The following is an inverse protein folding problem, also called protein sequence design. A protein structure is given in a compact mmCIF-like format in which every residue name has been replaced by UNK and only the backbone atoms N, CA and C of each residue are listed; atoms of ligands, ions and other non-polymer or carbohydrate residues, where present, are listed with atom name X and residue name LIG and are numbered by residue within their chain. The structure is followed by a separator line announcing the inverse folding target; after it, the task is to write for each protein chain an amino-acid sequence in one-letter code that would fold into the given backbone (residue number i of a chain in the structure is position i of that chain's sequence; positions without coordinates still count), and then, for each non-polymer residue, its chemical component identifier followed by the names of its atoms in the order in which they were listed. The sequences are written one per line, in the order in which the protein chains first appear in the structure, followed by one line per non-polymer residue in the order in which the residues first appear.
data_IF_622299086084
#
_entry.id   IF_622299086084
#
_cell.length_a   1.000
_cell.length_b   1.000
_cell.length_c   1.000
_cell.angle_alpha   90.00
_cell.angle_beta   90.00
_cell.angle_gamma   90.00
#
_symmetry.space_group_name_H-M   'P 1'
#
loop_
_entity.id
_entity.type
_entity.pdbx_description
1 polymer ?
#
# COMPACT_ATOMS: atom_id res chain seq x y z
N UNK A 1 -2.92 4.53 -14.58
CA UNK A 1 -2.61 5.73 -13.52
C UNK A 1 -3.99 6.76 -14.41
N UNK A 2 -3.48 7.22 -15.64
CA UNK A 2 -5.36 8.20 -16.08
C UNK A 2 -6.64 8.08 -15.51
N UNK A 3 -6.66 6.31 -15.59
CA UNK A 3 -7.98 6.10 -14.89
C UNK A 3 -8.05 6.31 -13.59
N UNK A 4 -7.13 6.10 -12.61
CA UNK A 4 -6.93 6.67 -11.08
C UNK A 4 -6.86 8.37 -10.92
N UNK A 5 -6.64 9.16 -11.43
CA UNK A 5 -6.69 10.17 -11.96
C UNK A 5 -7.79 11.14 -12.06
N UNK A 6 -8.51 10.52 -12.56
CA UNK A 6 -10.29 10.84 -12.99
C UNK A 6 -11.59 10.58 -12.22
N UNK A 7 -10.62 9.71 -11.77
CA UNK A 7 -11.97 8.73 -11.11
C UNK A 7 -12.01 8.63 -9.42
N UNK A 8 -10.69 8.97 -8.96
CA UNK A 8 -10.58 8.62 -7.45
C UNK A 8 -10.94 9.93 -6.63
N UNK A 9 -11.73 9.51 -5.64
CA UNK A 9 -13.27 10.60 -4.77
C UNK A 9 -11.65 11.97 -4.35
N UNK A 10 -12.13 13.35 -4.53
CA UNK A 10 -11.40 13.94 -3.90
C UNK A 10 -11.27 14.35 -2.60
N UNK A 11 -12.20 13.46 -1.86
CA UNK A 11 -12.19 13.16 -0.46
C UNK A 11 -11.39 12.04 0.16
N UNK A 12 -10.52 11.19 -1.04
CA UNK A 12 -9.75 10.47 -0.71
C UNK A 12 -8.03 11.21 -0.39
N UNK A 13 -8.09 11.28 0.82
CA UNK A 13 -6.69 12.49 1.28
C UNK A 13 -5.82 11.53 1.09
N UNK A 14 -5.59 10.46 1.45
CA UNK A 14 -4.54 9.05 1.39
C UNK A 14 -4.31 8.12 0.70
N UNK A 15 -5.57 7.55 0.34
CA UNK A 15 -5.88 6.50 -0.74
C UNK A 15 -5.81 7.50 -2.40
N UNK A 16 -5.10 7.91 -2.55
CA UNK A 16 -4.95 9.11 -3.49
C UNK A 16 -3.60 8.67 -4.32
N UNK A 17 -3.93 9.14 -5.66
CA UNK A 17 -2.99 8.86 -6.52
C UNK A 17 -1.34 8.99 -6.54
N UNK A 18 -1.08 9.83 -5.25
CA UNK A 18 -0.19 10.60 -4.49
C UNK A 18 0.53 9.38 -3.69
N UNK A 19 -0.42 8.41 -3.14
CA UNK A 19 0.11 7.35 -2.35
C UNK A 19 0.40 6.22 -3.45
N UNK A 20 -0.75 6.13 -4.58
CA UNK A 20 -0.23 4.91 -5.59
C UNK A 20 1.16 5.12 -5.95
N UNK A 21 1.73 6.49 -6.32
CA UNK A 21 2.80 7.00 -6.88
C UNK A 21 4.05 6.64 -6.20
N UNK A 22 3.75 6.60 -4.89
CA UNK A 22 4.67 6.56 -3.27
C UNK A 22 4.67 4.97 -3.06
N UNK A 23 4.01 4.32 -3.52
CA UNK A 23 4.01 3.08 -3.52
C UNK A 23 4.98 2.40 -4.63
N UNK A 24 4.81 2.61 -6.05
CA UNK A 24 5.32 2.45 -6.84
C UNK A 24 6.66 2.35 -6.72
N UNK A 25 7.20 3.89 -6.42
CA UNK A 25 8.85 4.35 -5.74
C UNK A 25 9.21 3.35 -4.66
N UNK A 26 8.31 2.68 -4.12
CA UNK A 26 9.02 2.23 -2.68
C UNK A 26 9.23 0.87 -2.96
N UNK A 27 8.07 0.03 -3.87
CA UNK A 27 8.21 -0.80 -4.55
C UNK A 27 9.65 -0.99 -5.47
N UNK A 28 9.94 -0.24 -5.81
CA UNK A 28 10.91 -0.18 -7.23
C UNK A 28 12.34 -0.16 -6.78
N UNK A 29 12.37 0.91 -5.26
CA UNK A 29 13.47 0.87 -4.59
C UNK A 29 13.72 -0.11 -3.61
N UNK A 30 12.89 -1.49 -3.03
CA UNK A 30 13.20 -2.53 -2.17
C UNK A 30 13.25 -3.46 -3.11
N UNK A 31 12.62 -3.94 -4.14
CA UNK A 31 12.69 -4.36 -4.50
C UNK A 31 14.37 -4.82 -5.64
N UNK A 32 15.10 -3.61 -5.94
CA UNK A 32 16.31 -3.34 -6.70
C UNK A 32 17.00 -3.99 -5.44
N UNK A 33 17.05 -3.54 -4.08
CA UNK A 33 17.61 -4.00 -2.95
C UNK A 33 17.65 -5.37 -2.65
N UNK A 34 17.27 -5.84 -2.70
CA UNK A 34 16.23 -7.25 -2.70
C UNK A 34 16.98 -8.35 -3.95
N UNK A 35 17.39 -7.49 -4.86
CA UNK A 35 17.30 -8.56 -5.78
C UNK A 35 16.73 -9.58 -6.47
N UNK A 36 15.45 -8.79 -7.07
CA UNK A 36 14.12 -9.31 -7.91
C UNK A 36 15.03 -8.88 -9.08
N UNK A 37 14.22 -10.03 -9.74
CA UNK A 37 14.56 -9.87 -11.21
C UNK A 37 13.75 -9.47 -11.86
N UNK A 38 13.80 -8.55 -13.33
CA UNK A 38 13.66 -7.17 -14.41
C UNK A 38 11.70 -7.86 -13.97
N UNK A 39 11.51 -9.05 -14.22
CA UNK A 39 9.91 -9.52 -14.29
C UNK A 39 9.47 -9.64 -13.33
N UNK A 40 9.62 -9.95 -12.07
CA UNK A 40 9.22 -9.71 -10.39
C UNK A 40 8.93 -8.41 -10.04
N UNK A 41 9.72 -7.41 -10.73
CA UNK A 41 10.00 -5.92 -10.43
C UNK A 41 8.53 -5.23 -11.84
N UNK A 42 8.27 -5.74 -12.48
CA UNK A 42 7.53 -5.25 -13.46
C UNK A 42 6.46 -5.96 -12.78
N UNK A 43 5.48 -7.20 -12.48
CA UNK A 43 4.74 -7.42 -12.05
C UNK A 43 4.41 -6.86 -10.47
N UNK A 44 5.40 -6.27 -9.98
CA UNK A 44 5.08 -5.96 -8.41
C UNK A 44 4.74 -4.61 -9.08
N UNK A 45 5.44 -3.71 -9.89
CA UNK A 45 4.73 -2.67 -10.20
C UNK A 45 3.37 -2.57 -10.82
N UNK A 46 2.92 -3.34 -11.48
CA UNK A 46 1.94 -3.28 -11.71
C UNK A 46 0.99 -3.60 -10.95
N UNK A 47 1.41 -4.47 -9.79
CA UNK A 47 0.02 -4.99 -8.99
C UNK A 47 0.09 -3.36 -7.56
N UNK A 48 0.93 -2.61 -7.62
CA UNK A 48 1.24 -1.16 -7.38
C UNK A 48 0.33 -0.50 -7.79
N UNK A 49 0.21 0.03 -8.91
CA UNK A 49 -0.87 0.48 -9.29
C UNK A 49 -2.04 -0.05 -9.25
N UNK A 50 -2.58 -0.82 -9.26
CA UNK A 50 -3.97 -1.88 -8.99
C UNK A 50 -4.33 -2.03 -7.66
N UNK A 51 -3.10 -2.02 -6.59
CA UNK A 51 -3.92 -2.48 -5.20
C UNK A 51 -5.05 -1.43 -4.20
N UNK A 52 -4.83 -0.07 -4.55
CA UNK A 52 -5.84 0.37 -4.27
C UNK A 52 -7.20 1.27 -5.49
N UNK A 53 -6.66 0.37 -6.18
CA UNK A 53 -7.55 1.02 -7.40
C UNK A 53 -9.41 0.95 -6.84
N UNK A 54 -9.65 -0.26 -6.50
CA UNK A 54 -10.91 -0.06 -5.90
C UNK A 54 -11.45 1.02 -5.11
N UNK A 55 -10.67 1.85 -4.50
CA UNK A 55 -11.06 3.06 -3.79
C UNK A 55 -11.91 3.97 -5.39
N UNK A 56 -11.93 3.65 -6.71
CA UNK A 56 -13.08 4.04 -6.97
C UNK A 56 -14.79 3.67 -7.00
N UNK A 57 -14.94 2.64 -6.77
CA UNK A 57 -16.04 1.97 -6.79
C UNK A 57 -16.32 2.21 -5.40
N UNK A 58 -15.84 1.72 -4.04
CA UNK A 58 -16.20 1.69 -2.77
C UNK A 58 -14.98 1.77 -1.91
N UNK A 59 -15.09 1.97 -0.76
CA UNK A 59 -13.78 2.17 0.18
C UNK A 59 -13.45 0.56 0.77
N UNK A 60 -14.72 0.22 1.33
CA UNK A 60 -14.71 -1.35 1.87
C UNK A 60 -14.16 -2.12 0.90
N UNK A 61 -13.54 -3.30 0.91
CA UNK A 61 -13.07 -4.36 -0.32
C UNK A 61 -11.99 -4.22 -1.32
N UNK A 62 -11.95 -2.68 -1.40
CA UNK A 62 -11.26 -1.88 -2.42
C UNK A 62 -10.37 -3.16 -3.08
N UNK A 63 -9.13 -3.91 -2.45
CA UNK A 63 -8.57 -5.25 -2.68
C UNK A 63 -9.48 -6.14 -3.89
N UNK A 64 -10.08 -6.27 -3.17
CA UNK A 64 -11.25 -7.20 -4.27
C UNK A 64 -11.11 -6.60 -5.77
N UNK A 65 -11.81 -5.21 -5.46
CA UNK A 65 -12.02 -4.52 -6.10
C UNK A 65 -10.80 -4.32 -7.43
N UNK A 66 -9.98 -3.91 -6.87
CA UNK A 66 -8.78 -3.99 -7.61
C UNK A 66 -7.82 -5.14 -8.82
N UNK A 67 -8.22 -6.32 -7.66
CA UNK A 67 -8.05 -7.55 -8.29
C UNK A 67 -8.90 -7.74 -9.46
N UNK A 68 -9.83 -7.52 -9.54
CA UNK A 68 -10.63 -8.12 -10.70
C UNK A 68 -11.16 -6.93 -11.60
N UNK A 69 -10.48 -5.56 -11.22
CA UNK A 69 -10.39 -4.72 -12.15
C UNK A 69 -8.66 -5.10 -12.90
N UNK A 70 -8.03 -5.84 -12.43
CA UNK A 70 -6.92 -5.97 -13.17
C UNK A 70 -6.90 -7.09 -13.83
N UNK A 71 -7.86 -7.89 -13.07
CA UNK A 71 -8.21 -9.33 -14.37
C UNK A 71 -8.88 -8.94 -15.77
N UNK A 72 -9.63 -7.82 -15.45
CA UNK A 72 -10.23 -7.34 -16.77
C UNK A 72 -9.88 -6.82 -17.88
N UNK A 73 -8.94 -5.84 -17.14
CA UNK A 73 -7.91 -5.25 -17.97
C UNK A 73 -6.18 -5.43 -18.48
N UNK A 74 -5.65 -6.48 -17.67
CA UNK A 74 -4.34 -6.48 -18.04
C UNK A 74 -4.38 -7.49 -19.11
N UNK A 75 -5.33 -8.69 -19.47
CA UNK A 75 -5.18 -9.37 -20.44
C UNK A 75 -5.32 -8.69 -22.27
N UNK A 76 -5.53 -7.56 -22.37
CA UNK A 76 -6.09 -6.69 -23.48
C UNK A 76 -4.60 -5.34 -23.74
N UNK A 77 -3.45 -5.44 -22.75
CA UNK A 77 -2.30 -5.65 -22.63
C UNK A 77 -1.42 -6.11 -22.68
N UNK A 78 -1.37 -7.38 -22.76
CA UNK A 78 -0.33 -8.42 -23.29
C UNK A 78 0.22 -9.40 -22.22
N UNK A 79 -0.54 -9.15 -21.05
CA UNK A 79 -0.31 -9.77 -19.61
C UNK A 79 -0.73 -11.47 -20.29
N UNK A 80 0.12 -11.90 -19.38
CA UNK A 80 -0.05 -14.00 -20.29
C UNK A 80 -0.84 -13.90 -18.69
N UNK A 81 -1.61 -14.95 -18.76
CA UNK A 81 -3.16 -15.72 -17.56
C UNK A 81 -1.64 -15.95 -15.66
N UNK A 82 -0.59 -16.14 -15.97
CA UNK A 82 0.12 -16.61 -14.72
C UNK A 82 1.03 -15.50 -14.12
N UNK A 83 0.74 -13.79 -15.36
CA UNK A 83 0.88 -12.91 -14.65
C UNK A 83 -0.23 -12.25 -14.27
N UNK A 84 -1.28 -11.89 -14.85
CA UNK A 84 -2.59 -11.65 -14.10
C UNK A 84 -2.95 -12.60 -12.55
N UNK A 85 -2.67 -13.49 -12.63
CA UNK A 85 -2.47 -14.22 -11.47
C UNK A 85 -1.98 -13.91 -10.50
N UNK A 86 -0.56 -13.91 -10.69
CA UNK A 86 0.58 -12.99 -9.49
C UNK A 86 0.32 -12.18 -9.42
N UNK A 87 -0.02 -10.99 -9.83
CA UNK A 87 -0.36 -9.83 -10.11
C UNK A 87 -1.73 -9.67 -8.87
N UNK A 88 -2.53 -10.38 -9.34
CA UNK A 88 -4.04 -10.41 -8.20
C UNK A 88 -3.40 -10.93 -7.00
N UNK A 89 -2.77 -11.94 -6.79
CA UNK A 89 -2.30 -12.45 -5.52
C UNK A 89 -1.54 -11.15 -4.23
N UNK A 90 -0.91 -10.29 -5.28
CA UNK A 90 0.16 -9.34 -4.77
C UNK A 90 -0.79 -8.28 -4.45
N UNK A 91 -2.17 -8.13 -4.86
CA UNK A 91 -3.12 -6.88 -4.65
C UNK A 91 -3.77 -7.62 -3.53
N UNK A 92 -3.92 -8.93 -3.53
CA UNK A 92 -4.38 -8.93 -1.75
C UNK A 92 -3.81 -9.58 -0.93
N UNK A 93 -2.85 -9.69 -1.20
CA UNK A 93 -1.79 -9.69 0.52
C UNK A 93 -1.62 -8.02 0.74
N UNK A 94 -1.86 -6.74 0.17
CA UNK A 94 -1.83 -5.90 0.36
C UNK A 94 -3.11 -5.64 1.52
N UNK A 95 -4.41 -6.60 1.84
CA UNK A 95 -5.24 -6.34 2.56
C UNK A 95 -4.87 -6.67 3.97
N UNK A 96 -5.12 -5.46 4.96
CA UNK A 96 -4.86 -5.54 6.23
C UNK A 96 -5.45 -6.67 7.08
N UNK A 97 -4.66 -7.51 8.04
CA UNK A 97 -3.40 -7.74 8.45
C UNK A 97 -2.95 -8.14 7.47
N UNK A 98 -1.35 -7.80 6.28
CA UNK A 98 -0.55 -8.38 5.92
C UNK A 98 -0.22 -10.22 6.11
N UNK A 99 -0.03 -10.67 5.34
CA UNK A 99 0.62 -11.62 5.71
C UNK A 99 1.10 -12.88 4.10
N UNK A 100 2.30 -12.28 4.18
CA UNK A 100 2.87 -12.31 2.98
C UNK A 100 3.46 -13.77 2.95
N UNK A 101 3.75 -14.92 2.04
CA UNK A 101 3.97 -15.58 1.80
C UNK A 101 5.63 -16.39 1.09
N UNK A 102 5.63 -14.98 0.14
CA UNK A 102 6.98 -15.23 -0.36
C UNK A 102 7.55 -13.86 -0.63
N UNK A 103 8.39 -13.79 -1.34
CA UNK A 103 9.51 -12.81 -1.21
C UNK A 103 9.05 -11.41 -2.04
N UNK A 104 8.26 -11.34 -3.34
CA UNK A 104 7.57 -10.63 -3.91
C UNK A 104 5.93 -10.24 -2.96
N UNK A 105 5.08 -10.94 -2.37
CA UNK A 105 4.55 -10.08 -1.52
C UNK A 105 5.12 -9.38 -0.40
N UNK A 106 6.30 -9.82 0.41
CA UNK A 106 6.87 -9.18 1.51
C UNK A 106 7.19 -7.90 1.37
N UNK A 107 7.34 -7.36 -0.42
CA UNK A 107 7.93 -6.48 -0.72
C UNK A 107 6.73 -5.39 -1.16
N UNK A 108 5.62 -5.94 -1.46
CA UNK A 108 4.33 -5.31 -1.74
C UNK A 108 3.80 -4.52 -0.28
N UNK A 109 3.87 -5.71 0.29
CA UNK A 109 3.34 -5.13 1.93
C UNK A 109 4.71 -4.25 2.41
N UNK A 110 5.40 -4.21 2.73
CA UNK A 110 7.00 -2.95 2.99
C UNK A 110 6.77 -2.19 2.15
N UNK A 111 6.25 -1.99 1.33
CA UNK A 111 5.70 -1.14 0.65
C UNK A 111 4.93 -0.21 0.22
N UNK A 112 3.74 -0.39 0.61
CA UNK A 112 2.45 0.05 0.87
C UNK A 112 2.36 0.75 2.44
N UNK A 113 3.11 0.23 3.22
CA UNK A 113 3.50 0.80 4.87
C UNK A 113 5.27 1.40 4.56
N UNK A 114 5.59 1.35 3.65
CA UNK A 114 6.86 2.07 3.76
C UNK A 114 6.77 3.64 4.41
N UNK A 115 5.86 4.18 4.66
CA UNK A 115 5.68 5.55 5.27
C UNK A 115 5.83 5.60 6.84
N UNK A 116 5.54 4.82 7.46
CA UNK A 116 5.47 4.35 8.52
C UNK A 116 6.75 4.32 9.49
N UNK A 117 7.94 4.25 8.79
CA UNK A 117 9.23 4.48 9.23
C UNK A 117 9.66 5.68 8.52
N UNK A 118 9.56 6.53 7.93
CA UNK A 118 9.86 7.70 7.69
C UNK A 118 9.83 9.06 7.64
N UNK A 119 10.63 10.39 7.58
CA UNK A 119 10.47 11.92 8.66
C UNK A 119 9.13 12.15 7.81
N UNK A 120 8.56 12.08 7.54
CA UNK A 120 7.03 12.82 6.66
C UNK A 120 6.34 11.67 7.22
N UNK A 121 6.18 10.76 7.82
CA UNK A 121 5.35 10.24 8.79
C UNK A 121 3.75 10.90 9.12
N UNK A 122 4.38 11.93 10.08
CA UNK A 122 3.09 12.65 10.96
C UNK A 122 2.00 13.64 9.71
N UNK A 123 2.96 13.69 8.42
CA UNK A 123 2.22 14.29 7.51
C UNK A 123 0.98 13.65 6.50
N UNK A 124 1.45 12.03 6.44
CA UNK A 124 0.87 11.21 5.50
C UNK A 124 0.11 10.32 6.68
N UNK A 125 -0.16 10.10 7.81
CA UNK A 125 -0.83 10.04 8.67
C UNK A 125 -2.23 10.58 9.01
N UNK A 126 -1.63 11.98 8.91
CA UNK A 126 -2.51 12.98 8.96
C UNK A 126 -3.88 12.84 7.84
N UNK A 127 -3.48 12.44 6.63
CA UNK A 127 -4.41 12.68 5.97
C UNK A 127 -4.95 11.30 5.85
N UNK A 128 -4.35 10.33 6.67
CA UNK A 128 -5.51 9.01 6.70
C UNK A 128 -6.34 9.41 7.71
N UNK A 129 -6.15 10.42 8.46
CA UNK A 129 -6.81 10.37 9.60
C UNK A 129 -7.94 11.51 9.06
N UNK A 130 -7.78 12.41 8.46
CA UNK A 130 -8.34 13.52 7.69
C UNK A 130 -9.87 12.60 6.81
N UNK A 131 -8.82 11.75 5.99
CA UNK A 131 -10.04 10.90 5.24
C UNK A 131 -10.91 9.84 6.20
N UNK A 132 -10.16 9.51 7.24
CA UNK A 132 -11.56 9.04 7.72
C UNK A 132 -12.31 9.11 8.95
N UNK A 133 -11.98 10.57 9.37
CA UNK A 133 -12.46 11.27 9.80
C UNK A 133 -14.21 11.79 8.93
N UNK A 134 -13.70 12.21 7.90
CA UNK A 134 -14.57 12.61 6.86
C UNK A 134 -16.02 11.34 6.63
N UNK A 135 -15.23 10.65 6.41
CA UNK A 135 -15.87 9.23 6.29
C UNK A 135 -16.96 8.78 7.57
N UNK A 136 -17.00 9.45 8.80
CA UNK A 136 -17.19 8.95 10.07
C UNK A 136 -16.74 7.84 10.98
N UNK A 137 -15.64 7.25 10.18
CA UNK A 137 -15.39 6.26 10.96
C UNK A 137 -14.05 6.60 12.04
N UNK A 138 -13.69 7.89 12.55
CA UNK A 138 -12.82 8.33 13.72
C UNK A 138 -13.94 9.64 13.93
N UNK A 139 -14.30 9.24 15.11
CA UNK A 139 -14.39 10.82 15.80
C UNK A 139 -13.99 11.40 16.47
N UNK A 140 -12.69 11.61 17.21
CA UNK A 140 -11.70 12.65 17.53
C UNK A 140 -10.42 12.34 17.87
N UNK A 141 -9.51 13.33 17.71
CA UNK A 141 -8.14 12.84 17.68
C UNK A 141 -7.33 12.29 18.52
N UNK A 142 -8.00 12.14 19.28
CA UNK A 142 -7.39 10.89 20.63
C UNK A 142 -8.34 9.38 20.26
N UNK A 143 -9.16 9.27 19.61
CA UNK A 143 -9.46 8.24 19.04
C UNK A 143 -8.58 7.22 18.04
N UNK A 144 -8.48 8.69 16.95
CA UNK A 144 -6.98 8.33 16.10
C UNK A 144 -5.54 7.51 16.32
N UNK A 145 -5.29 8.48 17.75
CA UNK A 145 -3.89 8.33 17.97
C UNK A 145 -3.74 7.00 18.84
N UNK A 146 -5.02 6.46 19.46
CA UNK A 146 -5.00 5.12 20.15
C UNK A 146 -4.70 3.99 18.92
N UNK A 147 -5.81 4.01 17.76
CA UNK A 147 -5.83 3.22 16.43
C UNK A 147 -4.15 3.59 16.02
N UNK A 148 -3.71 4.41 15.71
CA UNK A 148 -2.48 4.82 14.96
C UNK A 148 -1.38 3.84 16.16
N UNK A 149 -1.38 4.08 17.38
CA UNK A 149 -0.40 3.55 18.33
C UNK A 149 -0.49 2.07 18.36
N UNK A 150 -1.41 1.47 18.17
CA UNK A 150 -1.99 0.25 18.36
C UNK A 150 -1.65 -0.36 16.90
N UNK A 151 -1.64 0.08 15.65
CA UNK A 151 -1.21 -0.20 14.17
C UNK A 151 0.45 -0.02 14.15
N UNK A 152 0.82 0.82 14.27
CA UNK A 152 2.41 0.79 14.48
C UNK A 152 3.46 -0.14 15.33
N UNK A 153 2.20 -0.67 17.01
CA UNK A 153 2.87 -1.76 17.46
C UNK A 153 3.03 -3.11 17.03
N UNK A 154 1.81 -3.17 16.26
CA UNK A 154 1.18 -4.46 15.57
C UNK A 154 2.40 -4.76 14.31
N UNK A 155 2.30 -3.56 12.93
CA UNK A 155 2.71 -3.84 12.11
C UNK A 155 4.25 -4.09 12.09
N UNK A 156 4.85 -4.65 11.33
CA UNK A 156 6.16 -5.31 11.32
C UNK A 156 6.28 -5.46 9.67
N UNK A 157 7.46 -5.17 9.47
CA UNK A 157 8.38 -5.15 8.14
C UNK A 157 9.17 -6.13 7.86
N UNK A 158 8.47 -7.07 6.77
CA UNK A 158 9.03 -8.21 6.41
C UNK A 158 10.59 -8.64 5.66
N UNK A 159 10.45 -7.71 4.85
CA UNK A 159 12.57 -7.52 3.94
C UNK A 159 13.22 -7.18 4.98
N UNK A 160 14.80 -7.57 4.36
CA UNK A 160 15.80 -6.86 5.12
C UNK A 160 15.95 -5.71 5.14
N UNK A 161 15.54 -5.36 3.89
CA UNK A 161 15.72 -3.87 3.19
C UNK A 161 14.80 -3.01 4.00
N UNK A 162 13.69 -3.26 3.95
CA UNK A 162 12.46 -2.43 4.68
C UNK A 162 12.96 -2.40 6.57
N UNK A 163 13.21 -3.38 6.41
CA UNK A 163 13.79 -3.64 8.11
C UNK A 163 14.74 -2.76 9.08
N UNK A 164 16.02 -2.23 7.56
CA UNK A 164 17.33 -1.98 7.63
C UNK A 164 16.93 -0.56 7.17
N UNK A 165 16.20 0.18 6.68
CA UNK A 165 15.89 1.72 6.25
C UNK A 165 14.48 2.08 7.50
N UNK A 166 13.34 1.61 7.57
CA UNK A 166 12.41 1.59 8.73
C UNK A 166 12.21 1.40 9.82
N UNK A 167 12.20 0.47 10.31
CA UNK A 167 12.49 -0.41 12.02
C UNK A 167 12.83 0.59 12.61
N UNK A 168 14.10 1.58 12.47
CA UNK A 168 14.35 2.24 13.68
C UNK A 168 13.72 3.57 14.13
N UNK A 169 13.56 4.32 12.86
CA UNK A 169 12.58 5.57 12.66
C UNK A 169 11.37 5.24 13.00
N UNK A 170 10.60 4.05 13.11
CA UNK A 170 9.28 3.84 13.32
C UNK A 170 9.10 3.44 15.24
N UNK A 171 10.09 2.56 15.57
CA UNK A 171 10.48 2.72 16.84
C UNK A 171 10.52 3.91 17.77
N UNK A 172 11.06 5.06 16.56
CA UNK A 172 11.40 6.54 17.39
C UNK A 172 9.59 6.73 17.71
N UNK A 173 8.97 6.92 16.42
CA UNK A 173 7.56 7.69 16.35
C UNK A 173 7.10 6.76 17.47
N UNK A 174 6.64 5.31 17.28
CA UNK A 174 6.20 4.63 18.38
C UNK A 174 6.21 5.25 19.88
N UNK A 175 7.47 5.99 20.52
CA UNK A 175 8.12 6.32 21.77
C UNK A 175 7.70 7.77 21.69
N UNK A 176 6.96 8.66 20.62
CA UNK A 176 6.91 9.53 20.83
C UNK A 176 4.79 10.19 20.76
N UNK A 177 4.67 8.87 20.56
CA UNK A 177 2.90 9.02 20.51
C UNK A 177 2.45 8.64 22.20
#
# INVERSE_FOLDING_TARGET
MGILEKNLAPSLYYHSLNHTKDVVKSVERIALLEGVTDEGLFLLKTAAIFHDAGFIEQYDHNEAIGARMAQEILPKYGYTEQHVKTIVELIHVTQIPHKPINKLQEIICDADLDYLGRSDFETIADKLREELTEMGKIKSRKEWDEIQVKFLKQHQYFTSTAIGLRQKKKQEIIQLQ
#
